data_IF_598873597489
#
_entry.id   IF_598873597489
#
_cell.length_a   1.000
_cell.length_b   1.000
_cell.length_c   1.000
_cell.angle_alpha   90.00
_cell.angle_beta   90.00
_cell.angle_gamma   90.00
#
_symmetry.space_group_name_H-M   'P 1'
#
loop_
_entity.id
_entity.type
_entity.pdbx_description
1 polymer ?
#
# COMPACT_ATOMS: atom_id res chain seq x y z
N UNK A 1 0.36 -17.75 -5.65
CA UNK A 1 1.83 -18.03 -6.21
C UNK A 1 2.02 -16.15 -5.96
N UNK A 2 1.22 -15.86 -6.97
CA UNK A 2 1.28 -14.06 -7.40
C UNK A 2 1.08 -13.22 -6.18
N UNK A 3 0.31 -13.19 -4.92
CA UNK A 3 0.06 -12.76 -3.83
C UNK A 3 1.35 -13.04 -2.86
N UNK A 4 1.81 -14.14 -2.91
CA UNK A 4 3.22 -14.88 -2.26
C UNK A 4 4.61 -13.36 -3.42
N UNK A 5 4.74 -13.36 -4.60
CA UNK A 5 5.62 -12.48 -5.28
C UNK A 5 5.47 -10.87 -4.79
N UNK A 6 4.29 -10.77 -4.85
CA UNK A 6 4.12 -9.34 -4.10
C UNK A 6 4.22 -8.52 -2.86
N UNK A 7 3.73 -9.86 -2.06
CA UNK A 7 4.17 -9.95 -0.20
C UNK A 7 5.86 -9.78 -0.38
N UNK A 8 6.29 -10.61 -0.94
CA UNK A 8 8.03 -10.94 -1.32
C UNK A 8 8.52 -9.19 -1.67
N UNK A 9 8.02 -8.96 -3.05
CA UNK A 9 8.21 -7.77 -3.20
C UNK A 9 8.45 -6.61 -1.87
N UNK A 10 6.70 -6.44 -1.19
CA UNK A 10 6.51 -5.48 -0.21
C UNK A 10 7.61 -6.32 0.78
N UNK A 11 8.08 -7.25 1.22
CA UNK A 11 8.45 -7.64 2.55
C UNK A 11 10.14 -7.27 2.14
N UNK A 12 10.36 -7.28 0.64
CA UNK A 12 12.15 -6.61 0.41
C UNK A 12 11.71 -4.90 0.51
N UNK A 13 11.02 -4.49 -0.08
CA UNK A 13 10.60 -3.02 0.36
C UNK A 13 10.84 -2.43 1.99
N UNK A 14 10.12 -3.62 2.63
CA UNK A 14 9.97 -3.02 4.07
C UNK A 14 11.56 -3.35 4.36
N UNK A 15 12.10 -4.46 3.97
CA UNK A 15 13.61 -4.58 4.06
C UNK A 15 14.86 -3.49 3.92
N UNK A 16 14.32 -3.07 2.50
CA UNK A 16 14.97 -2.00 2.26
C UNK A 16 14.88 -0.56 3.10
N UNK A 17 13.77 -0.37 3.57
CA UNK A 17 13.38 0.64 4.72
C UNK A 17 13.31 0.40 6.24
N UNK A 18 13.72 -0.65 6.18
CA UNK A 18 14.03 -1.27 7.51
C UNK A 18 15.15 -0.97 8.66
N UNK A 19 15.90 -0.67 9.30
CA UNK A 19 16.72 -1.10 10.42
C UNK A 19 15.62 -1.67 11.78
N UNK A 20 16.27 -2.41 12.51
CA UNK A 20 15.51 -2.44 13.80
C UNK A 20 14.83 -1.75 14.38
N UNK A 21 13.63 -1.27 14.76
CA UNK A 21 13.18 -0.37 15.76
C UNK A 21 13.30 -0.95 16.86
N UNK A 22 13.75 -0.96 17.98
CA UNK A 22 13.42 -1.31 19.77
C UNK A 22 12.73 -0.03 20.29
N UNK A 23 11.63 -0.02 20.41
CA UNK A 23 11.12 0.74 21.86
C UNK A 23 9.30 0.16 21.74
N UNK A 24 9.56 -0.75 22.98
CA UNK A 24 8.80 -1.02 23.47
C UNK A 24 8.74 -0.21 24.40
N UNK A 25 7.72 0.78 24.66
CA UNK A 25 6.96 1.96 25.70
C UNK A 25 5.75 1.52 26.24
N UNK A 26 5.43 0.60 26.98
CA UNK A 26 4.77 0.15 27.68
C UNK A 26 3.75 1.47 28.41
N UNK A 27 2.85 1.61 28.14
CA UNK A 27 1.73 2.81 28.66
C UNK A 27 0.47 2.19 29.26
N UNK A 28 -0.21 1.81 30.74
CA UNK A 28 -0.74 1.72 31.13
C UNK A 28 -2.04 2.96 31.31
N UNK A 29 -3.03 2.38 30.95
CA UNK A 29 -4.32 3.44 30.86
C UNK A 29 -5.02 3.70 31.88
N UNK A 30 -5.16 4.64 33.14
CA UNK A 30 -6.77 4.59 34.13
C UNK A 30 -7.08 5.33 33.49
N UNK A 31 -8.70 5.68 34.20
CA UNK A 31 -10.10 6.18 33.39
C UNK A 31 -10.53 7.32 33.05
N UNK A 32 -11.29 7.18 32.06
CA UNK A 32 -12.52 7.78 31.27
C UNK A 32 -12.46 9.41 31.13
N UNK A 33 -12.93 10.35 29.99
CA UNK A 33 -13.37 11.31 30.01
C UNK A 33 -12.90 12.19 29.35
N UNK A 34 -11.19 12.59 29.78
CA UNK A 34 -10.10 13.34 29.18
C UNK A 34 -9.33 12.51 27.75
N UNK A 35 -10.27 11.68 27.84
CA UNK A 35 -9.36 10.77 26.63
C UNK A 35 -9.00 11.27 25.09
N UNK A 36 -10.49 11.75 24.60
CA UNK A 36 -10.12 12.11 23.22
C UNK A 36 -8.94 13.44 22.80
N UNK A 37 -9.14 14.48 23.48
CA UNK A 37 -7.97 15.08 23.08
C UNK A 37 -6.27 14.55 23.53
N UNK A 38 -6.30 13.84 24.53
CA UNK A 38 -4.89 13.11 24.93
C UNK A 38 -4.45 12.46 24.08
N UNK A 39 -5.46 11.38 23.26
CA UNK A 39 -5.32 10.36 22.42
C UNK A 39 -5.00 10.92 20.97
N UNK A 40 -5.68 11.96 20.39
CA UNK A 40 -5.52 12.90 19.48
C UNK A 40 -4.67 13.75 19.47
N UNK A 41 -3.88 14.21 20.70
CA UNK A 41 -2.06 14.44 20.76
C UNK A 41 -1.20 13.76 20.71
N UNK A 42 -1.22 11.94 21.27
CA UNK A 42 -0.52 11.12 21.61
C UNK A 42 -0.43 10.58 19.89
N UNK A 43 -1.55 10.38 19.33
CA UNK A 43 -1.06 10.28 17.78
C UNK A 43 -0.62 11.44 16.87
N UNK A 44 -1.19 12.12 17.10
CA UNK A 44 -0.10 13.56 16.32
C UNK A 44 1.42 13.30 16.49
N UNK A 45 1.90 13.27 18.22
CA UNK A 45 3.15 12.68 18.51
C UNK A 45 3.98 11.53 17.69
N UNK A 46 2.97 10.44 17.81
CA UNK A 46 3.44 9.40 17.27
C UNK A 46 3.81 9.40 15.63
N UNK A 47 2.52 10.03 15.23
CA UNK A 47 2.95 10.49 13.74
C UNK A 47 3.96 11.27 13.60
N UNK A 48 4.71 12.02 13.78
CA UNK A 48 5.67 13.00 14.06
C UNK A 48 6.75 12.42 14.31
N UNK A 49 6.68 11.19 15.80
CA UNK A 49 8.14 10.88 16.12
C UNK A 49 8.59 9.58 14.48
N UNK A 50 7.52 9.00 14.29
CA UNK A 50 7.61 7.61 13.38
C UNK A 50 8.10 8.31 11.51
N UNK A 51 7.37 9.56 11.45
CA UNK A 51 7.90 10.78 10.25
C UNK A 51 9.68 11.17 10.23
N UNK A 52 9.75 11.11 11.58
CA UNK A 52 11.05 11.72 12.00
C UNK A 52 12.23 10.50 11.72
N UNK A 53 11.80 9.50 12.23
CA UNK A 53 12.80 8.10 12.48
C UNK A 53 12.92 7.82 10.97
N UNK A 54 11.57 7.86 10.12
CA UNK A 54 11.51 7.43 8.52
C UNK A 54 12.72 8.04 8.22
N UNK A 55 12.56 9.72 8.18
CA UNK A 55 13.41 10.32 7.68
C UNK A 55 15.00 10.19 7.83
N UNK A 56 15.25 9.78 9.07
CA UNK A 56 16.69 9.82 9.75
C UNK A 56 17.05 8.28 8.97
N UNK A 57 16.52 7.21 9.25
CA UNK A 57 16.80 5.95 7.70
C UNK A 57 16.76 6.41 6.18
N UNK A 58 16.34 7.43 5.91
CA UNK A 58 16.38 7.78 4.21
C UNK A 58 17.65 8.40 4.19
N UNK A 59 18.09 9.33 5.54
CA UNK A 59 19.52 10.31 5.46
C UNK A 59 20.65 9.66 5.79
N UNK A 60 20.57 8.48 6.50
CA UNK A 60 21.29 7.86 6.66
C UNK A 60 21.43 6.86 5.40
N UNK A 61 21.04 6.44 4.53
CA UNK A 61 21.63 5.46 3.72
C UNK A 61 21.42 6.50 2.38
N UNK A 62 21.15 7.08 2.03
CA UNK A 62 21.08 8.41 0.92
C UNK A 62 22.25 9.49 1.47
N UNK A 63 22.26 9.76 2.52
CA UNK A 63 22.77 11.03 2.77
C UNK A 63 21.91 12.50 2.70
N UNK A 64 22.52 13.35 2.48
CA UNK A 64 21.37 14.87 2.73
C UNK A 64 20.61 14.81 0.66
N UNK A 65 19.41 14.24 1.07
CA UNK A 65 18.54 14.13 -0.16
C UNK A 65 18.59 16.06 -0.85
N UNK A 66 18.27 16.59 0.00
CA UNK A 66 17.62 17.92 -0.26
C UNK A 66 19.09 19.03 -0.21
N UNK A 67 20.24 18.58 -0.19
CA UNK A 67 21.36 19.05 -0.72
C UNK A 67 22.00 20.01 -1.92
N UNK A 68 21.25 19.52 -3.06
CA UNK A 68 21.01 20.02 -3.95
C UNK A 68 19.95 20.70 -4.63
N UNK A 69 19.10 20.57 -3.73
CA UNK A 69 17.31 21.32 -3.79
C UNK A 69 17.00 22.91 -4.14
N UNK A 70 16.18 23.25 -4.49
CA UNK A 70 16.00 24.69 -5.41
C UNK A 70 15.48 25.25 -4.05
N UNK A 71 14.91 24.44 -2.42
CA UNK A 71 14.29 25.30 -1.72
C UNK A 71 15.37 26.37 -0.78
N UNK A 72 14.56 27.29 -0.85
CA UNK A 72 15.53 28.27 0.07
C UNK A 72 15.25 28.10 1.47
N UNK A 73 14.29 28.14 1.91
CA UNK A 73 13.41 28.17 3.12
C UNK A 73 13.72 26.65 3.93
N UNK A 74 14.30 27.03 4.90
CA UNK A 74 14.48 26.26 5.83
C UNK A 74 12.93 25.04 5.95
N UNK A 75 11.64 26.18 6.52
CA UNK A 75 10.17 25.88 6.49
C UNK A 75 10.12 24.99 5.18
N UNK A 76 9.66 25.39 3.96
CA UNK A 76 9.23 24.64 2.98
C UNK A 76 10.69 23.16 2.71
N UNK A 77 11.64 23.63 2.97
CA UNK A 77 12.28 22.45 3.03
C UNK A 77 11.83 21.49 3.67
N UNK A 78 11.75 21.30 4.78
CA UNK A 78 11.09 20.57 6.03
C UNK A 78 9.53 20.01 5.73
N UNK A 79 8.63 20.80 5.49
CA UNK A 79 7.39 20.27 4.63
C UNK A 79 8.04 19.39 2.75
N UNK A 80 8.51 19.45 2.36
CA UNK A 80 8.79 18.54 1.56
C UNK A 80 9.25 17.31 2.12
N UNK A 81 10.38 17.51 3.13
CA UNK A 81 10.95 16.25 3.37
C UNK A 81 9.84 15.57 4.40
N UNK A 82 9.31 15.78 4.84
CA UNK A 82 8.11 15.57 5.82
C UNK A 82 6.84 15.03 4.63
N UNK A 83 6.71 15.21 3.70
CA UNK A 83 5.58 14.75 2.42
C UNK A 83 6.37 13.47 2.13
N UNK A 84 7.94 13.44 1.70
CA UNK A 84 8.17 12.20 1.37
C UNK A 84 8.57 11.60 2.35
N UNK A 85 8.55 11.37 3.60
CA UNK A 85 8.53 10.81 4.73
C UNK A 85 7.29 9.90 4.96
N UNK A 86 5.56 10.73 4.74
CA UNK A 86 4.80 9.94 4.68
C UNK A 86 4.63 9.27 3.82
N UNK A 87 5.07 9.68 2.42
CA UNK A 87 5.21 8.55 1.12
C UNK A 87 5.60 7.20 1.45
N UNK A 88 7.09 7.74 1.96
CA UNK A 88 7.79 6.65 2.05
C UNK A 88 7.38 5.69 3.14
N UNK A 89 6.68 6.03 4.80
CA UNK A 89 6.08 5.33 5.63
C UNK A 89 4.66 4.71 4.99
N UNK A 90 4.00 5.41 3.83
CA UNK A 90 2.94 4.84 3.14
C UNK A 90 3.10 3.63 2.68
N UNK A 91 4.27 3.28 1.92
CA UNK A 91 4.82 2.13 1.05
C UNK A 91 5.39 1.27 2.02
N UNK A 92 5.40 1.40 3.54
CA UNK A 92 6.34 1.02 4.29
C UNK A 92 4.78 -0.01 5.25
N UNK A 93 3.82 1.12 5.63
CA UNK A 93 2.79 0.35 6.43
C UNK A 93 1.46 -0.37 5.81
N UNK A 94 1.47 -0.07 4.17
CA UNK A 94 0.60 -0.13 3.75
C UNK A 94 0.20 -1.80 3.34
N UNK A 95 -1.03 -2.68 3.96
CA UNK A 95 -1.35 -3.71 2.85
C UNK A 95 -1.60 -3.90 1.07
N UNK A 96 -0.97 -4.98 0.33
CA UNK A 96 -1.58 -4.97 -0.62
C UNK A 96 -3.52 -4.67 -1.02
N UNK A 97 -3.82 -4.93 -0.10
CA UNK A 97 -5.06 -4.55 0.02
C UNK A 97 -5.61 -3.14 -0.31
N UNK A 98 -4.75 -2.52 0.36
CA UNK A 98 -5.26 -0.62 0.90
C UNK A 98 -4.27 0.39 -0.19
N UNK A 99 -3.39 -0.81 -1.06
CA UNK A 99 -2.63 0.32 -2.50
C UNK A 99 -3.90 -0.04 -3.60
N UNK A 100 -4.59 1.20 -4.34
CA UNK A 100 -4.75 1.32 -4.87
C UNK A 100 -4.29 1.90 -6.05
N UNK A 101 -4.91 1.86 -7.58
CA UNK A 101 -4.17 2.45 -8.46
C UNK A 101 -4.17 4.29 -8.53
N UNK A 102 -5.48 4.59 -7.46
CA UNK A 102 -5.38 6.40 -7.30
C UNK A 102 -4.35 6.40 -6.25
N UNK A 103 -4.07 5.48 -5.20
CA UNK A 103 -3.04 5.80 -4.06
C UNK A 103 -1.80 5.94 -4.77
N UNK A 104 -1.16 4.59 -5.18
CA UNK A 104 0.18 4.68 -5.83
C UNK A 104 -0.20 5.97 -6.90
N UNK A 105 -0.73 6.41 -7.64
CA UNK A 105 -1.18 7.37 -8.74
C UNK A 105 -0.89 8.77 -7.34
N UNK A 106 -1.26 8.89 -6.33
CA UNK A 106 -1.38 10.03 -5.74
C UNK A 106 0.56 10.36 -4.99
N UNK A 107 1.26 8.66 -4.76
CA UNK A 107 2.67 8.98 -4.29
C UNK A 107 3.45 9.36 -5.45
N UNK A 108 3.05 8.84 -6.75
CA UNK A 108 3.71 8.83 -7.77
C UNK A 108 3.46 11.06 -8.09
N UNK A 109 2.74 10.93 -7.81
CA UNK A 109 2.67 13.00 -7.92
C UNK A 109 3.70 13.28 -6.96
N UNK A 110 3.75 13.28 -5.39
CA UNK A 110 4.59 13.83 -4.88
C UNK A 110 6.09 13.48 -5.49
N UNK A 111 6.44 12.17 -5.89
CA UNK A 111 7.30 11.71 -5.99
C UNK A 111 8.19 13.15 -7.15
N UNK A 112 7.40 12.92 -8.37
CA UNK A 112 7.71 14.14 -9.18
C UNK A 112 7.53 15.21 -8.88
N UNK A 113 6.86 15.96 -7.58
CA UNK A 113 7.06 17.21 -7.19
C UNK A 113 8.04 17.37 -6.44
N UNK A 114 8.77 16.20 -5.58
CA UNK A 114 10.27 16.30 -5.14
C UNK A 114 11.13 16.52 -6.46
N UNK A 115 10.95 15.97 -7.69
CA UNK A 115 12.43 15.49 -8.65
C UNK A 115 12.12 17.01 -8.95
N UNK A 116 11.26 18.05 -9.53
CA UNK A 116 10.48 19.05 -9.63
C UNK A 116 12.03 20.20 -8.89
N UNK A 117 11.88 20.15 -7.86
CA UNK A 117 12.29 21.09 -6.50
C UNK A 117 13.73 20.37 -6.28
N UNK A 118 14.42 19.43 -7.20
CA UNK A 118 15.73 18.71 -7.16
C UNK A 118 16.24 18.29 -6.03
N UNK A 119 15.45 17.47 -5.47
CA UNK A 119 15.64 16.43 -3.92
C UNK A 119 15.42 15.18 -4.83
N UNK A 120 16.85 14.62 -4.31
CA UNK A 120 17.43 12.89 -4.39
C UNK A 120 16.26 12.12 -4.41
N UNK A 121 14.83 11.61 -5.14
CA UNK A 121 14.70 10.52 -5.39
C UNK A 121 14.53 9.41 -5.87
N UNK A 122 15.34 9.75 -6.72
CA UNK A 122 15.69 8.44 -7.69
C UNK A 122 15.65 6.92 -6.86
N UNK A 123 15.61 6.67 -5.93
CA UNK A 123 15.87 5.72 -5.18
C UNK A 123 13.92 5.30 -4.86
N UNK A 124 13.30 6.40 -4.34
CA UNK A 124 11.70 6.53 -4.35
C UNK A 124 11.13 5.63 -5.98
N UNK A 125 11.41 6.74 -7.03
CA UNK A 125 10.74 6.70 -8.10
C UNK A 125 10.87 5.55 -8.51
N UNK A 126 12.19 4.68 -8.56
CA UNK A 126 11.79 3.36 -8.86
C UNK A 126 10.47 2.18 -7.82
N UNK A 127 10.87 2.31 -6.55
CA UNK A 127 9.90 1.50 -5.29
C UNK A 127 8.58 2.11 -6.27
N UNK A 128 8.20 3.18 -6.19
CA UNK A 128 6.88 3.90 -6.84
C UNK A 128 6.12 3.07 -8.06
N UNK A 129 6.98 2.91 -9.23
CA UNK A 129 6.59 2.51 -10.12
C UNK A 129 6.74 1.00 -10.49
N UNK A 130 7.34 0.55 -9.52
CA UNK A 130 7.65 -1.38 -9.36
C UNK A 130 6.16 -1.69 -8.44
N UNK A 131 5.62 -0.68 -7.71
CA UNK A 131 4.52 -0.91 -7.26
C UNK A 131 3.31 -0.79 -7.97
N UNK A 132 3.60 0.24 -8.76
CA UNK A 132 2.31 0.61 -9.89
C UNK A 132 1.72 -0.07 -10.36
N UNK A 133 2.92 -0.96 -11.41
CA UNK A 133 2.91 -2.23 -12.12
C UNK A 133 2.44 -3.48 -11.23
N UNK A 134 2.77 -3.54 -10.17
CA UNK A 134 2.29 -4.59 -9.39
C UNK A 134 0.29 -4.18 -8.73
N UNK A 135 0.11 -3.44 -8.62
CA UNK A 135 -1.40 -3.43 -8.32
C UNK A 135 -1.79 -3.09 -9.43
N UNK A 136 -1.02 -2.68 -10.85
CA UNK A 136 -2.30 -3.17 -11.93
C UNK A 136 -2.31 -4.43 -12.25
N UNK A 137 -1.11 -5.41 -12.34
CA UNK A 137 -1.57 -6.60 -12.18
C UNK A 137 -2.04 -7.32 -11.46
N UNK A 138 -2.22 -7.31 -10.08
CA UNK A 138 -3.24 -7.57 -9.02
C UNK A 138 -4.44 -7.76 -9.97
N UNK A 139 -4.39 -6.51 -9.60
CA UNK A 139 -6.39 -5.71 -10.10
C UNK A 139 -6.58 -6.48 -11.65
N UNK A 140 -5.56 -6.51 -12.62
CA UNK A 140 -5.98 -8.08 -13.96
C UNK A 140 -6.35 -9.32 -13.60
N UNK A 141 -5.35 -9.79 -12.62
CA UNK A 141 -5.27 -11.29 -12.17
C UNK A 141 -6.74 -11.63 -11.43
N UNK A 142 -7.32 -10.83 -10.57
CA UNK A 142 -8.34 -10.92 -9.91
C UNK A 142 -9.41 -10.51 -10.48
N UNK A 143 -9.57 -9.49 -11.79
CA UNK A 143 -10.51 -9.46 -11.90
C UNK A 143 -11.16 -11.12 -13.23
N UNK A 144 -9.54 -11.28 -13.89
CA UNK A 144 -9.60 -12.50 -14.67
C UNK A 144 -10.09 -13.95 -13.91
N UNK A 145 -9.59 -14.40 -12.35
CA UNK A 145 -10.00 -14.97 -11.69
C UNK A 145 -11.80 -14.87 -11.25
N UNK A 146 -12.47 -13.38 -11.12
CA UNK A 146 -13.86 -13.10 -11.22
C UNK A 146 -14.06 -14.07 -12.61
N UNK A 147 -13.90 -13.68 -13.60
CA UNK A 147 -14.83 -14.18 -14.80
C UNK A 147 -14.47 -15.66 -14.60
N UNK A 148 -13.32 -16.23 -14.55
CA UNK A 148 -13.21 -17.90 -14.25
C UNK A 148 -14.25 -18.66 -13.16
N UNK A 149 -14.54 -17.97 -12.59
CA UNK A 149 -15.30 -18.61 -11.33
C UNK A 149 -16.80 -17.83 -11.67
N UNK A 150 -17.13 -17.48 -12.43
CA UNK A 150 -18.35 -16.41 -13.24
C UNK A 150 -18.78 -18.34 -13.84
N UNK A 151 -17.56 -17.95 -15.15
CA UNK A 151 -17.68 -19.15 -16.88
C UNK A 151 -17.96 -20.67 -15.69
N UNK A 152 -17.02 -21.07 -14.22
CA UNK A 152 -17.77 -22.51 -13.87
C UNK A 152 -18.84 -22.78 -13.35
N UNK A 153 -19.25 -21.46 -12.33
CA UNK A 153 -20.52 -21.66 -11.74
C UNK A 153 -21.82 -21.94 -13.24
N UNK A 154 -21.85 -20.95 -14.44
CA UNK A 154 -22.78 -21.26 -15.50
C UNK A 154 -22.65 -22.28 -16.13
N UNK A 155 -21.14 -22.93 -16.33
CA UNK A 155 -21.54 -24.36 -16.70
C UNK A 155 -21.82 -24.96 -15.97
N UNK A 156 -22.17 -24.99 -14.61
CA UNK A 156 -22.70 -25.97 -13.65
C UNK A 156 -24.14 -25.82 -14.00
N UNK A 157 -24.14 -24.51 -13.56
CA UNK A 157 -25.33 -24.30 -13.91
C UNK A 157 -26.33 -25.16 -15.18
N UNK A 158 -25.49 -24.94 -16.30
CA UNK A 158 -26.25 -25.80 -17.94
C UNK A 158 -26.68 -27.34 -17.62
N UNK A 159 -25.30 -28.20 -16.80
CA UNK A 159 -25.02 -29.33 -16.59
C UNK A 159 -26.46 -29.56 -15.99
N UNK A 160 -26.86 -28.61 -14.65
CA UNK A 160 -28.07 -29.03 -13.83
C UNK A 160 -28.91 -29.02 -14.79
N UNK A 161 -29.37 -27.71 -15.51
CA UNK A 161 -31.05 -27.58 -16.52
C UNK A 161 -30.08 -28.96 -17.33
N UNK A 162 -30.00 -29.51 -18.40
CA UNK A 162 -29.85 -30.16 -19.08
C UNK A 162 -29.98 -32.00 -18.46
N UNK A 163 -29.77 -32.31 -17.21
CA UNK A 163 -29.95 -33.54 -16.84
C UNK A 163 -31.20 -32.85 -15.86
N UNK A 164 -31.46 -32.36 -15.58
CA UNK A 164 -33.06 -32.16 -15.12
C UNK A 164 -34.22 -32.41 -16.33
N UNK A 165 -33.91 -31.26 -17.61
CA UNK A 165 -34.68 -31.65 -18.91
C UNK A 165 -34.58 -33.07 -18.96
N UNK A 166 -33.87 -33.53 -19.34
CA UNK A 166 -33.46 -35.51 -19.47
C UNK A 166 -34.36 -36.17 -18.88
N UNK A 167 -34.43 -36.12 -17.34
CA UNK A 167 -35.16 -36.57 -16.98
C UNK A 167 -36.56 -36.24 -16.59
N UNK A 168 -37.06 -34.98 -17.10
CA UNK A 168 -38.13 -34.83 -17.56
C UNK A 168 -38.57 -35.57 -18.66
N UNK A 169 -38.08 -35.46 -19.91
CA UNK A 169 -38.40 -35.94 -21.08
C UNK A 169 -38.34 -37.56 -20.68
N UNK A 170 -37.37 -38.23 -20.48
CA UNK A 170 -37.83 -39.68 -19.74
C UNK A 170 -38.71 -39.45 -19.12
N UNK A 171 -39.01 -39.27 -18.30
CA UNK A 171 -40.47 -39.46 -16.89
C UNK A 171 -41.60 -39.55 -18.40
N UNK A 172 -41.95 -38.40 -19.21
CA UNK A 172 -42.91 -38.28 -20.15
C UNK A 172 -43.08 -38.89 -21.00
N UNK A 173 -41.65 -39.72 -21.70
CA UNK A 173 -42.38 -40.58 -22.36
C UNK A 173 -42.04 -42.26 -22.34
N UNK A 174 -41.63 -42.99 -20.57
CA UNK A 174 -42.17 -43.78 -20.47
C UNK A 174 -42.78 -44.07 -19.29
N UNK A 175 -43.64 -42.91 -19.01
CA UNK A 175 -44.98 -43.32 -18.11
C UNK A 175 -45.99 -43.34 -18.42
#
# INVERSE_FOLDING_TARGET
>A
MLLSLLAEFLSRLRSFFLPPCDSASNLSLDDGSMIASGVANIIVLADQLSLAETLQVIISKHGDIAASSKLQSNVTRSYYLESLAAVVMGLRTSGLKDLTKTRVAEMAAVVKDMESVKIEVSWLKKAVVELGEAVEYAGEYEAAKTEREACERDLVFLVYLFSLAFTFIYMAIFL
#
